data_IF_709666232467
#
_entry.id   IF_709666232467
#
_cell.length_a   1.000
_cell.length_b   1.000
_cell.length_c   1.000
_cell.angle_alpha   90.00
_cell.angle_beta   90.00
_cell.angle_gamma   90.00
#
_symmetry.space_group_name_H-M   'P 1'
#
loop_
_entity.id
_entity.type
_entity.pdbx_description
1 polymer ?
#
# COMPACT_ATOMS: atom_id res chain seq x y z
N UNK A 1 70.46 34.47 -40.80
CA UNK A 1 70.01 35.51 -40.76
C UNK A 1 68.47 35.55 -40.50
N UNK A 2 67.83 36.00 -39.47
CA UNK A 2 66.61 36.21 -39.03
C UNK A 2 65.50 35.37 -40.29
N UNK A 3 64.76 34.52 -39.47
CA UNK A 3 63.21 34.36 -39.53
C UNK A 3 62.28 34.87 -39.49
N UNK A 4 61.00 35.74 -40.16
CA UNK A 4 60.18 36.49 -39.71
C UNK A 4 59.32 35.78 -38.86
N UNK A 5 59.20 35.96 -37.62
CA UNK A 5 57.67 36.05 -36.27
C UNK A 5 56.70 36.78 -36.89
N UNK A 6 55.75 35.88 -37.26
CA UNK A 6 54.35 36.07 -37.56
C UNK A 6 53.48 35.71 -36.49
N UNK A 7 53.49 36.64 -35.57
CA UNK A 7 52.30 35.96 -34.13
C UNK A 7 51.18 36.52 -34.25
N UNK A 8 50.36 35.62 -34.40
CA UNK A 8 49.31 35.65 -34.65
C UNK A 8 48.32 36.51 -33.53
N UNK A 9 48.13 37.74 -33.97
CA UNK A 9 47.24 38.24 -32.45
C UNK A 9 45.70 38.19 -32.03
N UNK A 10 45.54 36.70 -31.26
CA UNK A 10 44.03 36.55 -31.09
C UNK A 10 44.13 37.43 -29.75
N UNK A 11 43.22 38.73 -30.02
CA UNK A 11 42.27 39.74 -29.82
C UNK A 11 41.29 38.56 -28.63
N UNK A 12 42.06 38.74 -27.52
CA UNK A 12 41.17 38.01 -26.23
C UNK A 12 40.33 38.90 -25.92
N UNK A 13 39.02 39.55 -26.32
CA UNK A 13 37.86 39.92 -25.77
C UNK A 13 37.47 39.42 -24.46
N UNK A 14 37.90 40.24 -22.92
CA UNK A 14 37.97 40.28 -21.99
C UNK A 14 36.57 40.02 -21.65
N UNK A 15 35.74 39.18 -21.29
CA UNK A 15 34.28 39.56 -20.83
C UNK A 15 34.81 39.47 -19.42
N UNK A 16 34.58 40.59 -18.90
CA UNK A 16 35.13 41.08 -17.68
C UNK A 16 33.76 40.41 -16.48
N UNK A 17 34.36 40.45 -15.24
CA UNK A 17 33.95 39.33 -14.20
C UNK A 17 32.75 39.43 -14.43
N UNK A 18 31.73 40.94 -14.64
CA UNK A 18 30.50 40.74 -14.03
C UNK A 18 29.76 40.26 -15.06
N UNK A 19 29.97 39.91 -15.98
CA UNK A 19 29.45 39.09 -16.81
C UNK A 19 29.05 37.53 -16.76
N UNK A 20 30.26 36.99 -15.96
CA UNK A 20 29.80 35.84 -15.50
C UNK A 20 28.78 35.49 -13.99
N UNK A 21 28.93 36.65 -12.95
CA UNK A 21 28.25 36.86 -12.37
C UNK A 21 26.98 37.00 -12.49
N UNK A 22 26.07 37.70 -13.59
CA UNK A 22 25.16 37.48 -14.51
C UNK A 22 24.58 36.14 -14.78
N UNK A 23 25.37 35.60 -15.70
CA UNK A 23 25.23 34.43 -15.70
C UNK A 23 24.76 33.71 -14.72
N UNK A 24 25.52 33.42 -14.07
CA UNK A 24 25.30 32.74 -12.58
C UNK A 24 23.77 32.73 -11.90
N UNK A 25 23.88 34.35 -11.88
CA UNK A 25 22.51 34.92 -11.56
C UNK A 25 20.63 33.84 -12.25
N UNK A 26 21.22 34.30 -13.67
CA UNK A 26 20.15 34.18 -14.63
C UNK A 26 20.17 32.52 -14.63
N UNK A 27 20.85 31.60 -14.50
CA UNK A 27 20.91 30.35 -14.48
C UNK A 27 20.19 29.39 -13.17
N UNK A 28 20.34 30.42 -12.01
CA UNK A 28 20.05 30.16 -10.27
C UNK A 28 18.06 30.41 -10.70
N UNK A 29 18.62 31.96 -11.58
CA UNK A 29 16.59 32.27 -11.62
C UNK A 29 15.72 31.07 -12.16
N UNK A 30 16.88 30.24 -13.41
CA UNK A 30 16.11 29.72 -14.76
C UNK A 30 15.74 27.97 -13.37
N UNK A 31 16.88 27.78 -13.44
CA UNK A 31 16.88 26.73 -12.06
C UNK A 31 15.66 26.52 -11.25
N UNK A 32 15.84 27.77 -10.22
CA UNK A 32 14.41 27.82 -9.31
C UNK A 32 13.01 27.75 -9.69
N UNK A 33 13.05 28.54 -11.25
CA UNK A 33 11.71 28.80 -11.97
C UNK A 33 11.35 27.39 -12.65
N UNK A 34 12.28 26.36 -12.78
CA UNK A 34 12.00 25.20 -13.08
C UNK A 34 11.40 24.04 -12.29
N UNK A 35 12.19 24.48 -11.20
CA UNK A 35 11.52 23.85 -9.64
C UNK A 35 10.51 23.93 -9.40
N UNK A 36 10.39 25.10 -9.43
CA UNK A 36 8.45 25.66 -8.68
C UNK A 36 7.37 25.65 -9.51
N UNK A 37 7.93 25.26 -10.82
CA UNK A 37 7.07 24.78 -12.36
C UNK A 37 6.77 22.99 -11.93
N UNK A 38 7.78 22.40 -12.01
CA UNK A 38 7.86 21.08 -11.56
C UNK A 38 7.03 20.85 -10.02
N UNK A 39 7.50 21.90 -9.28
CA UNK A 39 6.75 21.40 -7.93
C UNK A 39 4.87 22.06 -7.77
N UNK A 40 4.64 22.77 -9.05
CA UNK A 40 3.39 22.97 -9.41
C UNK A 40 2.56 21.99 -10.21
N UNK A 41 3.34 21.07 -11.38
CA UNK A 41 3.35 20.38 -12.07
C UNK A 41 2.15 18.57 -10.79
N UNK A 42 3.67 18.50 -9.72
CA UNK A 42 3.52 17.96 -9.08
C UNK A 42 1.92 17.97 -7.83
N UNK A 43 2.01 19.21 -7.65
CA UNK A 43 1.26 19.90 -6.54
C UNK A 43 -0.17 20.12 -7.21
N UNK A 44 -0.68 19.15 -8.48
CA UNK A 44 -2.32 19.20 -8.77
C UNK A 44 -3.47 18.96 -7.70
N UNK A 45 -4.00 20.30 -7.24
CA UNK A 45 -4.58 19.65 -6.03
C UNK A 45 -5.95 19.11 -7.19
N UNK A 46 -6.12 17.94 -6.19
CA UNK A 46 -7.04 16.76 -7.13
C UNK A 46 -8.33 17.37 -6.82
N UNK A 47 -9.16 17.47 -8.15
CA UNK A 47 -10.48 18.81 -7.68
C UNK A 47 -11.06 17.54 -7.61
N UNK A 48 -11.59 17.78 -6.37
CA UNK A 48 -12.59 16.78 -5.80
C UNK A 48 -14.10 17.48 -6.25
N UNK A 49 -14.76 16.34 -7.11
CA UNK A 49 -16.24 16.91 -8.03
C UNK A 49 -17.15 17.19 -6.26
N UNK A 50 -16.65 19.06 -6.67
CA UNK A 50 -18.63 19.24 -5.86
C UNK A 50 -19.57 19.59 -6.32
N UNK A 51 -19.95 17.93 -6.90
CA UNK A 51 -21.25 17.49 -6.76
C UNK A 51 -22.43 17.63 -5.94
N UNK A 52 -24.27 18.23 -6.36
CA UNK A 52 -24.91 18.09 -4.96
C UNK A 52 -25.48 16.71 -5.34
N UNK A 53 -25.33 15.78 -4.01
CA UNK A 53 -25.64 14.31 -4.51
C UNK A 53 -27.20 14.41 -4.66
N UNK A 54 -27.68 13.60 -5.79
CA UNK A 54 -28.99 13.61 -5.99
C UNK A 54 -29.61 12.59 -4.99
N UNK A 55 -30.52 13.01 -4.22
CA UNK A 55 -31.54 11.90 -3.27
C UNK A 55 -32.22 11.35 -4.05
N UNK A 56 -31.31 9.74 -4.53
CA UNK A 56 -31.63 8.98 -5.07
C UNK A 56 -32.96 7.84 -4.44
N UNK A 57 -34.11 8.12 -4.57
CA UNK A 57 -35.24 7.45 -4.39
C UNK A 57 -34.99 5.70 -3.95
N UNK A 58 -35.40 5.29 -2.51
CA UNK A 58 -35.20 4.10 -2.45
C UNK A 58 -36.70 3.16 -3.52
N UNK A 59 -35.97 3.05 -4.65
CA UNK A 59 -36.86 1.62 -5.44
C UNK A 59 -36.74 0.54 -4.24
N UNK A 60 -38.06 -0.22 -4.21
CA UNK A 60 -37.85 -1.60 -3.36
C UNK A 60 -37.49 -2.26 -5.09
N UNK A 61 -36.53 -2.82 -5.05
CA UNK A 61 -36.19 -4.31 -6.48
C UNK A 61 -35.90 -5.07 -5.53
N UNK A 62 -37.17 -6.16 -5.23
CA UNK A 62 -36.96 -7.34 -4.97
C UNK A 62 -36.31 -8.32 -6.37
N UNK A 63 -35.17 -8.40 -6.17
CA UNK A 63 -34.32 -9.64 -6.95
C UNK A 63 -34.56 -11.12 -6.04
N UNK A 64 -35.54 -11.68 -6.59
CA UNK A 64 -36.07 -12.86 -6.54
C UNK A 64 -34.58 -13.83 -6.99
N UNK A 65 -33.81 -14.41 -6.11
CA UNK A 65 -32.68 -15.41 -6.59
C UNK A 65 -32.98 -16.32 -6.81
N UNK A 66 -32.98 -16.49 -8.13
CA UNK A 66 -33.19 -17.65 -8.75
C UNK A 66 -31.72 -18.32 -8.21
N UNK A 67 -32.47 -19.90 -7.77
CA UNK A 67 -31.14 -20.61 -7.09
C UNK A 67 -30.49 -21.58 -8.48
N UNK A 68 -29.21 -21.12 -9.01
CA UNK A 68 -28.45 -21.76 -9.64
C UNK A 68 -27.58 -22.90 -8.74
N UNK A 69 -28.29 -23.91 -8.73
CA UNK A 69 -27.60 -25.08 -8.33
C UNK A 69 -26.08 -25.24 -8.86
N UNK A 70 -25.17 -24.15 -8.20
CA UNK A 70 -23.73 -24.59 -8.63
C UNK A 70 -22.79 -26.44 -7.56
N UNK A 71 -22.50 -26.69 -8.46
CA UNK A 71 -21.91 -28.14 -8.47
C UNK A 71 -20.90 -28.10 -7.16
N UNK A 72 -21.34 -28.67 -5.83
CA UNK A 72 -20.69 -28.17 -4.35
C UNK A 72 -19.03 -29.22 -4.90
N UNK A 73 -18.21 -28.72 -4.86
CA UNK A 73 -17.13 -28.60 -5.13
C UNK A 73 -16.73 -28.42 -3.04
N UNK A 74 -16.78 -30.03 -2.21
CA UNK A 74 -16.05 -30.33 -1.42
C UNK A 74 -14.97 -29.03 -1.18
N UNK A 75 -15.16 -28.33 0.25
CA UNK A 75 -14.26 -27.41 0.56
C UNK A 75 -12.92 -28.57 1.29
N UNK A 76 -11.91 -28.21 1.28
CA UNK A 76 -10.83 -29.34 2.24
C UNK A 76 -11.60 -29.00 3.53
N UNK A 77 -12.00 -29.96 4.39
CA UNK A 77 -12.03 -30.15 5.85
C UNK A 77 -11.01 -28.58 6.44
N UNK A 78 -11.89 -27.90 7.02
CA UNK A 78 -11.34 -26.33 7.49
C UNK A 78 -10.95 -27.33 8.92
N UNK A 79 -9.61 -26.59 9.08
CA UNK A 79 -8.76 -27.13 10.53
C UNK A 79 -9.51 -26.64 11.73
N UNK A 80 -9.76 -27.41 12.82
CA UNK A 80 -10.47 -27.47 13.97
C UNK A 80 -9.69 -27.10 15.06
N UNK A 81 -8.75 -25.67 14.63
CA UNK A 81 -7.95 -25.31 15.61
C UNK A 81 -8.93 -24.38 16.72
N UNK A 82 -9.29 -24.78 17.28
CA UNK A 82 -10.30 -24.10 18.37
C UNK A 82 -9.41 -23.15 19.65
N UNK A 83 -9.85 -21.37 18.90
CA UNK A 83 -8.84 -20.39 18.96
C UNK A 83 -9.24 -20.17 20.78
N UNK A 84 -8.89 -21.51 21.68
CA UNK A 84 -8.86 -21.99 23.53
C UNK A 84 -7.56 -21.50 23.71
N UNK A 85 -7.23 -20.64 23.87
CA UNK A 85 -6.09 -20.11 24.20
C UNK A 85 -5.53 -18.48 23.77
N UNK A 86 -6.35 -18.35 22.59
CA UNK A 86 -5.76 -16.76 21.78
C UNK A 86 -6.33 -15.78 22.81
N UNK A 87 -5.47 -14.84 23.02
CA UNK A 87 -5.54 -13.86 23.75
C UNK A 87 -5.14 -12.43 23.03
N UNK A 88 -5.69 -11.61 23.21
CA UNK A 88 -5.31 -9.96 22.79
C UNK A 88 -3.75 -10.01 23.26
N UNK A 89 -2.88 -9.23 22.61
CA UNK A 89 -1.34 -9.48 22.91
C UNK A 89 -0.53 -10.89 22.80
N UNK A 90 -1.27 -11.93 22.54
CA UNK A 90 -1.09 -13.31 22.44
C UNK A 90 0.25 -13.31 21.26
N UNK A 91 1.20 -13.88 21.05
CA UNK A 91 2.32 -13.90 19.60
C UNK A 91 1.01 -15.99 19.04
N UNK A 92 0.78 -15.80 17.73
CA UNK A 92 0.79 -16.73 17.37
C UNK A 92 1.20 -17.06 16.13
N UNK A 93 1.21 -18.32 15.26
CA UNK A 93 1.58 -18.76 14.47
C UNK A 93 0.76 -19.43 13.21
N UNK A 94 0.93 -19.02 12.22
CA UNK A 94 0.14 -19.40 11.16
C UNK A 94 0.30 -21.21 11.04
N UNK A 95 -0.64 -22.01 10.94
CA UNK A 95 -0.41 -23.07 10.60
C UNK A 95 -1.36 -23.89 9.89
N UNK A 96 -1.38 -25.08 9.20
CA UNK A 96 -2.51 -25.36 8.52
C UNK A 96 -2.89 -25.35 7.19
N UNK A 97 -2.00 -24.13 6.37
CA UNK A 97 -2.47 -23.51 5.35
C UNK A 97 -1.41 -24.02 4.16
N UNK A 98 -0.41 -24.49 4.64
CA UNK A 98 1.12 -25.61 4.06
C UNK A 98 1.08 -24.34 2.83
N UNK A 99 1.05 -24.29 1.30
CA UNK A 99 1.81 -23.50 0.60
C UNK A 99 0.94 -22.34 0.05
N UNK A 100 -0.71 -22.22 0.78
CA UNK A 100 -1.45 -21.67 0.10
C UNK A 100 -1.27 -20.69 1.34
N UNK A 101 -0.52 -19.89 2.47
CA UNK A 101 -1.19 -19.23 3.06
C UNK A 101 -2.20 -18.85 3.94
N UNK A 102 -2.16 -18.72 5.25
CA UNK A 102 -3.78 -17.23 5.30
C UNK A 102 -3.93 -16.33 4.88
N UNK A 103 -4.95 -16.43 4.39
CA UNK A 103 -5.22 -15.16 3.75
C UNK A 103 -6.01 -14.13 5.52
N UNK A 104 -5.23 -13.02 5.08
CA UNK A 104 -5.50 -12.13 5.90
C UNK A 104 -6.82 -10.93 5.21
N UNK A 105 -7.36 -10.59 5.94
CA UNK A 105 -8.32 -9.54 5.49
C UNK A 105 -8.80 -8.55 6.18
N UNK A 106 -9.69 -7.41 5.65
CA UNK A 106 -9.94 -5.83 5.77
C UNK A 106 -10.62 -5.75 7.65
N UNK A 107 -11.83 -6.98 7.30
CA UNK A 107 -13.03 -7.32 8.37
C UNK A 107 -13.01 -8.29 8.74
N UNK A 108 -13.51 -8.98 9.59
CA UNK A 108 -14.24 -10.62 10.02
C UNK A 108 -14.66 -10.88 8.91
N UNK A 109 -14.70 -12.14 8.42
CA UNK A 109 -15.52 -12.62 7.56
C UNK A 109 -15.06 -13.68 6.19
N UNK A 110 -15.26 -14.35 5.63
CA UNK A 110 -14.52 -15.18 4.52
C UNK A 110 -15.05 -14.31 2.59
N UNK A 111 -15.66 -13.16 3.23
CA UNK A 111 -16.50 -12.71 1.93
C UNK A 111 -16.01 -10.98 2.53
N UNK A 112 -15.20 -10.98 3.30
CA UNK A 112 -14.40 -9.86 3.36
C UNK A 112 -13.30 -9.24 2.58
N UNK A 113 -12.92 -8.26 1.73
CA UNK A 113 -11.53 -8.00 1.02
C UNK A 113 -9.85 -8.46 1.87
N UNK A 114 -9.75 -9.40 0.98
CA UNK A 114 -8.08 -9.85 1.17
C UNK A 114 -6.94 -9.06 1.47
N UNK A 115 -6.22 -8.08 2.39
CA UNK A 115 -5.51 -7.33 2.41
C UNK A 115 -4.18 -8.12 1.99
N UNK A 116 -3.59 -9.39 2.28
CA UNK A 116 -2.62 -10.24 2.36
C UNK A 116 -2.21 -11.53 2.83
N UNK A 117 -1.20 -12.21 2.11
CA UNK A 117 -1.53 -13.45 2.81
C UNK A 117 -0.27 -13.95 3.68
N UNK A 118 -0.41 -14.54 5.17
CA UNK A 118 0.55 -14.84 5.56
C UNK A 118 1.12 -16.11 5.31
N UNK A 119 2.40 -16.29 4.84
CA UNK A 119 2.94 -17.93 4.80
C UNK A 119 2.71 -18.46 5.92
N UNK A 120 2.37 -19.92 5.74
CA UNK A 120 2.69 -20.79 6.46
C UNK A 120 3.84 -20.65 7.60
N UNK A 121 3.84 -20.74 9.12
CA UNK A 121 4.63 -20.61 9.88
C UNK A 121 5.36 -18.90 10.51
N UNK A 122 4.28 -18.02 9.60
CA UNK A 122 4.44 -16.70 10.10
C UNK A 122 4.01 -16.34 11.54
N UNK A 123 4.55 -15.59 11.90
CA UNK A 123 4.87 -14.95 13.41
C UNK A 123 3.68 -13.86 13.32
N UNK A 124 2.47 -13.58 14.07
CA UNK A 124 1.94 -12.55 14.46
C UNK A 124 1.30 -12.15 16.10
N UNK A 125 1.37 -10.62 16.10
CA UNK A 125 0.89 -10.47 17.76
C UNK A 125 -0.53 -10.24 17.26
N UNK A 126 -1.73 -11.00 18.15
CA UNK A 126 -3.56 -10.33 18.70
C UNK A 126 -3.23 -8.89 19.35
N UNK A 127 -4.02 -8.34 18.14
CA UNK A 127 -4.15 -6.99 17.87
C UNK A 127 -5.51 -6.57 18.42
N UNK A 128 -6.38 -7.88 18.05
CA UNK A 128 -7.86 -7.28 18.76
C UNK A 128 -8.51 -8.67 18.10
N UNK A 129 -10.05 -9.04 18.95
CA UNK A 129 -11.10 -9.95 18.84
C UNK A 129 -11.35 -10.68 19.97
N UNK A 130 -11.93 -11.47 20.10
CA UNK A 130 -12.39 -12.45 18.83
C UNK A 130 -13.71 -11.63 18.44
N UNK A 131 -13.72 -11.98 17.24
CA UNK A 131 -14.82 -11.54 16.61
C UNK A 131 -15.74 -12.92 15.72
N UNK A 132 -16.86 -12.60 15.89
CA UNK A 132 -17.37 -14.49 15.38
C UNK A 132 -18.05 -14.10 13.71
N UNK A 133 -17.72 -14.25 12.47
CA UNK A 133 -18.67 -13.95 11.63
C UNK A 133 -18.13 -15.39 10.28
N UNK A 134 -19.48 -15.60 9.75
CA UNK A 134 -19.09 -16.99 9.03
C UNK A 134 -19.14 -18.10 9.27
N UNK A 135 -19.59 -18.20 10.71
CA UNK A 135 -19.25 -19.31 11.32
C UNK A 135 -17.82 -19.55 12.04
N UNK A 136 -16.81 -18.82 12.12
CA UNK A 136 -15.48 -18.90 12.55
C UNK A 136 -14.95 -17.63 13.68
N UNK A 137 -14.17 -18.08 14.17
CA UNK A 137 -13.85 -16.69 15.12
C UNK A 137 -12.65 -16.03 14.59
N UNK A 138 -12.56 -14.78 14.24
CA UNK A 138 -11.75 -14.06 14.05
C UNK A 138 -10.72 -13.11 14.97
N UNK A 139 -9.55 -13.03 14.10
CA UNK A 139 -8.61 -12.43 15.39
C UNK A 139 -7.80 -11.84 14.40
N UNK A 140 -7.37 -10.06 15.17
CA UNK A 140 -7.00 -9.12 14.28
C UNK A 140 -5.38 -9.66 14.58
N UNK A 141 -4.96 -9.76 13.70
CA UNK A 141 -3.17 -9.77 13.60
C UNK A 141 -2.43 -8.83 13.35
N UNK A 142 -1.48 -8.44 13.89
CA UNK A 142 -0.61 -7.55 13.38
C UNK A 142 1.16 -7.44 13.23
N UNK A 143 1.92 -7.85 12.41
CA UNK A 143 3.31 -7.88 12.71
C UNK A 143 3.89 -7.36 13.09
N UNK A 144 4.90 -7.80 14.16
CA UNK A 144 5.38 -6.80 15.08
C UNK A 144 6.54 -6.27 14.73
N UNK A 145 7.09 -6.55 13.42
CA UNK A 145 8.77 -5.71 12.23
C UNK A 145 7.56 -4.94 11.89
N UNK A 146 6.73 -4.97 10.95
CA UNK A 146 6.25 -4.02 10.20
C UNK A 146 4.28 -3.70 10.69
N UNK A 147 4.42 -2.76 11.20
CA UNK A 147 2.69 -2.30 11.38
C UNK A 147 1.73 -2.28 10.97
N UNK A 148 2.38 -2.50 9.20
CA UNK A 148 1.47 -2.09 8.32
C UNK A 148 0.62 -3.41 7.51
N UNK A 149 1.37 -4.18 8.18
CA UNK A 149 0.63 -5.30 7.96
C UNK A 149 -0.07 -5.95 8.65
N UNK A 150 -1.35 -5.62 8.77
CA UNK A 150 -2.09 -6.31 9.36
C UNK A 150 -3.15 -6.64 8.71
N UNK A 151 -4.25 -7.38 9.38
CA UNK A 151 -5.28 -8.14 9.24
C UNK A 151 -6.30 -9.03 9.74
N UNK A 152 -7.01 -9.49 9.71
CA UNK A 152 -8.27 -10.21 10.25
C UNK A 152 -7.97 -12.09 9.67
N UNK A 153 -7.39 -12.45 10.58
CA UNK A 153 -7.08 -13.94 10.56
C UNK A 153 -8.24 -14.81 10.85
N UNK A 154 -8.38 -16.16 10.22
CA UNK A 154 -9.74 -17.23 11.40
C UNK A 154 -8.62 -18.06 12.06
N UNK A 155 -9.22 -18.13 13.70
CA UNK A 155 -8.19 -18.77 13.89
C UNK A 155 -8.12 -19.96 13.95
N UNK A 156 -8.89 -21.27 13.00
CA UNK A 156 -8.43 -22.20 12.57
C UNK A 156 -7.11 -22.65 12.06
N UNK A 157 -6.39 -21.05 11.73
CA UNK A 157 -5.58 -21.31 11.40
C UNK A 157 -4.33 -20.32 12.09
N UNK A 158 -4.89 -20.86 13.49
CA UNK A 158 -3.54 -19.64 14.24
C UNK A 158 -3.52 -20.62 15.67
N UNK A 159 -2.13 -21.47 15.89
CA UNK A 159 -1.58 -21.59 16.86
C UNK A 159 -0.86 -20.71 17.78
N UNK A 160 -0.81 -20.78 19.35
CA UNK A 160 -0.27 -19.70 20.45
C UNK A 160 1.26 -20.29 19.82
N UNK A 161 1.91 -19.32 19.52
CA UNK A 161 3.43 -19.22 20.38
C UNK A 161 3.91 -18.77 21.26
N UNK A 162 4.90 -19.56 21.80
CA UNK A 162 5.85 -19.28 23.15
C UNK A 162 6.71 -17.44 22.59
#
# INVERSE_FOLDING_TARGET
>A
MRTPRTEAHISSRSLGAAGRWGCLALLALAIAGLFIAAARLLQEPGAAPAGPLPTGDLRLATSTPTATSTPTVTPPPLPTSTGEGIGIGSRVRVNGTGAAGLNLRAAPGTSSERVTIAAEGSLFIVAGGPQEADGLTWWLLKDETNPEREGWGAANYLVEAP
#
